data_IF_631721376362
#
_entry.id   IF_631721376362
#
_cell.length_a   1.000
_cell.length_b   1.000
_cell.length_c   1.000
_cell.angle_alpha   90.00
_cell.angle_beta   90.00
_cell.angle_gamma   90.00
#
_symmetry.space_group_name_H-M   'P 1'
#
loop_
_entity.id
_entity.type
_entity.pdbx_description
1 polymer ?
#
# COMPACT_ATOMS: atom_id res chain seq x y z
N UNK A 1 -4.94 27.90 -0.65
CA UNK A 1 -4.80 26.42 -0.36
C UNK A 1 -4.91 25.21 -1.54
N UNK A 2 -6.19 24.78 -1.70
CA UNK A 2 -6.23 24.04 -2.74
C UNK A 2 -5.69 24.45 -4.43
N UNK A 3 -6.16 25.89 -4.61
CA UNK A 3 -5.49 26.46 -5.67
C UNK A 3 -3.82 26.55 -6.02
N UNK A 4 -3.01 26.83 -4.57
CA UNK A 4 -1.88 27.02 -4.32
C UNK A 4 -1.31 25.18 -4.55
N UNK A 5 -2.43 24.45 -4.72
CA UNK A 5 -1.75 22.85 -4.58
C UNK A 5 -1.46 22.29 -5.75
N UNK A 6 -2.38 22.52 -6.70
CA UNK A 6 -2.72 22.64 -7.75
C UNK A 6 -1.73 22.48 -9.05
N UNK A 7 -0.38 23.72 -8.60
CA UNK A 7 0.53 23.62 -9.69
C UNK A 7 1.63 22.40 -9.11
N UNK A 8 0.95 21.56 -8.86
CA UNK A 8 2.17 20.30 -7.95
C UNK A 8 1.45 19.07 -8.38
N UNK A 9 0.02 19.56 -8.88
CA UNK A 9 -0.63 17.92 -9.01
C UNK A 9 0.48 16.73 -10.09
N UNK A 10 0.83 17.52 -10.73
CA UNK A 10 1.64 16.58 -11.73
C UNK A 10 3.21 15.79 -11.56
N UNK A 11 3.60 17.01 -10.84
CA UNK A 11 4.63 16.34 -10.10
C UNK A 11 4.59 15.53 -8.89
N UNK A 12 3.90 15.60 -8.02
CA UNK A 12 3.14 14.67 -7.06
C UNK A 12 2.46 13.49 -7.86
N UNK A 13 1.83 13.37 -8.64
CA UNK A 13 1.86 12.25 -9.56
C UNK A 13 2.52 11.10 -10.04
N UNK A 14 3.79 11.52 -10.55
CA UNK A 14 4.77 11.30 -10.99
C UNK A 14 5.58 10.36 -9.98
N UNK A 15 5.97 11.08 -9.05
CA UNK A 15 6.03 10.50 -7.80
C UNK A 15 5.43 9.49 -6.86
N UNK A 16 4.62 9.69 -6.77
CA UNK A 16 3.16 8.50 -6.53
C UNK A 16 3.48 7.12 -7.46
N UNK A 17 3.17 7.38 -8.82
CA UNK A 17 3.79 6.18 -9.71
C UNK A 17 5.22 5.87 -9.40
N UNK A 18 6.10 6.79 -9.61
CA UNK A 18 7.72 5.82 -9.31
C UNK A 18 7.65 5.31 -7.77
N UNK A 19 6.87 5.91 -6.62
CA UNK A 19 7.17 4.97 -5.34
C UNK A 19 5.86 3.87 -6.14
N UNK A 20 4.99 3.69 -6.42
CA UNK A 20 4.19 2.74 -6.74
C UNK A 20 4.77 1.15 -7.37
N UNK A 21 5.36 1.63 -8.37
CA UNK A 21 6.28 0.88 -9.11
C UNK A 21 7.26 0.34 -8.78
N UNK A 22 8.38 1.12 -7.22
CA UNK A 22 9.55 0.65 -6.54
C UNK A 22 8.84 -0.63 -5.77
N UNK A 23 7.47 0.05 -5.45
CA UNK A 23 6.88 -1.57 -4.49
C UNK A 23 6.55 -2.42 -5.29
N UNK A 24 6.36 -2.52 -6.92
CA UNK A 24 5.74 -3.44 -7.05
C UNK A 24 4.66 -3.64 -8.07
N UNK A 25 3.51 -2.47 -7.86
CA UNK A 25 2.20 -2.17 -8.66
C UNK A 25 2.75 -1.50 -9.77
N UNK A 26 1.67 -1.92 -10.51
CA UNK A 26 2.15 -1.46 -11.69
C UNK A 26 0.42 -1.02 -12.45
N UNK A 27 -0.83 -1.29 -11.90
CA UNK A 27 -1.74 -1.39 -12.37
C UNK A 27 -2.43 -0.64 -10.73
N UNK A 28 -3.61 0.05 -10.83
CA UNK A 28 -3.97 1.33 -9.73
C UNK A 28 -5.49 1.63 -10.32
N UNK A 29 -6.18 2.15 -9.05
CA UNK A 29 -7.17 2.55 -9.51
C UNK A 29 -7.23 4.68 -8.29
N UNK A 30 -6.82 4.96 -9.09
CA UNK A 30 -7.17 6.36 -7.92
C UNK A 30 -8.43 6.93 -7.96
N UNK A 31 -8.97 7.58 -7.06
CA UNK A 31 -9.68 8.78 -6.63
C UNK A 31 -9.16 10.08 -6.75
N UNK A 32 -10.15 10.59 -8.26
CA UNK A 32 -9.64 11.97 -8.54
C UNK A 32 -10.44 13.22 -8.07
N UNK A 33 -9.98 14.35 -7.20
CA UNK A 33 -11.04 15.06 -6.48
C UNK A 33 -11.89 16.30 -7.31
N UNK A 34 -13.03 15.77 -7.97
CA UNK A 34 -14.00 16.72 -8.77
C UNK A 34 -14.66 18.11 -7.98
N UNK A 35 -14.78 19.11 -7.90
CA UNK A 35 -15.24 20.23 -6.78
C UNK A 35 -14.95 21.40 -7.33
N UNK A 36 -16.25 22.39 -7.43
CA UNK A 36 -16.14 24.27 -7.62
C UNK A 36 -14.65 24.52 -7.44
N UNK A 37 -13.95 24.15 -6.35
CA UNK A 37 -12.78 25.36 -7.11
C UNK A 37 -11.20 24.87 -7.87
N UNK A 38 -11.39 23.69 -8.01
CA UNK A 38 -10.89 22.31 -8.88
C UNK A 38 -11.34 22.49 -10.36
N UNK A 39 -12.53 22.26 -10.32
CA UNK A 39 -13.51 22.09 -11.18
C UNK A 39 -12.39 20.56 -12.33
N UNK A 40 -12.43 20.71 -13.59
CA UNK A 40 -11.96 19.37 -13.95
C UNK A 40 -10.28 19.50 -13.98
N UNK A 41 -9.41 20.50 -13.32
CA UNK A 41 -8.46 21.06 -13.58
C UNK A 41 -7.50 19.35 -13.44
N UNK A 42 -7.63 19.17 -11.85
CA UNK A 42 -6.95 18.00 -11.33
C UNK A 42 -7.43 16.37 -12.24
N UNK A 43 -8.60 16.50 -12.71
CA UNK A 43 -8.68 15.20 -13.93
C UNK A 43 -7.61 15.68 -15.39
N UNK A 44 -7.65 17.03 -15.61
CA UNK A 44 -6.48 17.26 -16.85
C UNK A 44 -5.07 16.82 -16.64
N UNK A 45 -5.23 17.65 -15.05
CA UNK A 45 -3.36 16.77 -14.78
C UNK A 45 -2.99 15.62 -14.95
N UNK A 46 -4.03 14.50 -13.81
CA UNK A 46 -3.86 13.40 -13.88
C UNK A 46 -3.92 12.55 -14.86
N UNK A 47 -5.04 12.79 -15.85
CA UNK A 47 -4.88 12.35 -17.33
C UNK A 47 -3.86 12.60 -18.45
N UNK A 48 -3.07 13.59 -17.99
CA UNK A 48 -1.75 14.28 -18.82
C UNK A 48 -0.44 13.45 -18.33
N UNK A 49 -0.29 13.02 -16.80
CA UNK A 49 0.65 12.37 -16.15
C UNK A 49 0.48 10.83 -16.62
N UNK A 50 -0.85 10.28 -16.75
CA UNK A 50 -1.32 8.78 -17.21
C UNK A 50 -1.06 8.51 -18.55
N UNK A 51 -0.98 9.34 -19.35
CA UNK A 51 -1.02 9.88 -21.18
C UNK A 51 1.07 9.55 -21.06
N UNK A 52 1.72 10.21 -20.08
CA UNK A 52 3.30 9.76 -20.28
C UNK A 52 3.55 8.74 -19.98
N UNK A 53 2.76 7.91 -18.65
CA UNK A 53 3.46 6.68 -18.29
C UNK A 53 2.09 5.66 -18.71
N UNK A 54 1.64 5.46 -19.30
CA UNK A 54 0.86 4.49 -20.10
C UNK A 54 1.51 3.25 -20.85
N UNK A 55 2.90 3.71 -20.58
CA UNK A 55 3.80 1.98 -21.27
C UNK A 55 3.80 1.00 -19.89
N UNK A 56 3.76 1.30 -19.12
CA UNK A 56 4.58 0.95 -17.60
C UNK A 56 3.65 0.93 -16.63
N UNK A 57 2.16 1.69 -16.64
CA UNK A 57 1.39 2.15 -15.73
C UNK A 57 -0.04 2.11 -16.24
N UNK A 58 -0.89 1.39 -15.23
CA UNK A 58 -2.11 1.25 -16.00
C UNK A 58 -2.87 1.81 -15.15
N UNK A 59 -3.85 3.11 -15.17
CA UNK A 59 -4.61 3.38 -13.61
C UNK A 59 -6.22 4.38 -13.96
N UNK A 60 -6.86 3.33 -13.46
CA UNK A 60 -8.27 3.68 -13.67
C UNK A 60 -8.68 5.16 -12.62
N UNK A 61 -9.60 5.59 -12.97
CA UNK A 61 -9.75 7.09 -12.46
C UNK A 61 -10.88 6.99 -12.14
N UNK A 62 -11.53 7.41 -10.77
CA UNK A 62 -12.63 8.02 -10.31
C UNK A 62 -12.88 9.18 -10.05
N UNK A 63 -13.96 9.86 -10.87
CA UNK A 63 -14.30 10.88 -10.56
C UNK A 63 -15.33 11.32 -9.11
N UNK A 64 -14.24 11.96 -8.04
CA UNK A 64 -14.91 11.60 -6.75
C UNK A 64 -15.24 13.28 -6.28
N UNK A 65 -16.45 13.27 -5.96
CA UNK A 65 -16.97 14.64 -4.98
C UNK A 65 -16.44 14.42 -3.49
N UNK A 66 -15.55 14.77 -3.79
CA UNK A 66 -14.35 14.72 -1.85
C UNK A 66 -15.46 15.66 -0.89
N UNK A 67 -16.01 16.91 -1.41
CA UNK A 67 -16.76 18.16 -0.65
C UNK A 67 -18.43 17.62 -0.64
N UNK A 68 -19.04 15.85 -0.88
CA UNK A 68 -20.08 15.72 -0.77
C UNK A 68 -20.63 15.67 -2.22
N UNK A 69 -21.59 15.00 -3.09
CA UNK A 69 -22.00 15.49 -4.31
C UNK A 69 -23.38 16.28 -4.44
N UNK A 70 -24.24 16.67 -3.67
CA UNK A 70 -25.15 17.09 -3.42
C UNK A 70 -25.04 18.38 -2.48
N UNK A 71 -24.04 18.20 -1.50
CA UNK A 71 -23.48 19.43 -0.60
C UNK A 71 -22.79 20.80 -1.25
N UNK A 72 -21.67 20.03 -2.23
CA UNK A 72 -20.81 20.38 -3.17
C UNK A 72 -21.81 21.14 -4.34
N UNK A 73 -22.15 20.57 -4.87
CA UNK A 73 -23.28 21.19 -6.33
C UNK A 73 -22.58 20.30 -7.20
N UNK A 74 -21.54 19.27 -6.98
CA UNK A 74 -20.80 18.95 -8.10
C UNK A 74 -21.42 18.35 -8.98
N UNK A 75 -22.43 17.74 -8.94
CA UNK A 75 -23.12 16.85 -9.84
C UNK A 75 -23.36 17.03 -11.44
N UNK A 76 -23.40 18.36 -12.15
CA UNK A 76 -22.99 18.65 -13.13
C UNK A 76 -21.49 18.43 -13.47
N UNK A 77 -20.40 19.13 -12.66
CA UNK A 77 -19.12 18.99 -13.07
C UNK A 77 -18.35 17.07 -12.90
N UNK A 78 -19.28 16.19 -12.16
CA UNK A 78 -19.01 14.57 -12.57
C UNK A 78 -19.37 14.81 -13.70
N UNK A 79 -20.24 14.92 -14.03
CA UNK A 79 -20.85 14.43 -15.53
C UNK A 79 -19.84 14.96 -16.51
N UNK A 80 -19.31 16.21 -16.29
CA UNK A 80 -18.11 16.48 -16.89
C UNK A 80 -16.59 15.76 -17.14
N UNK A 81 -16.95 15.09 -15.85
CA UNK A 81 -15.46 14.24 -15.89
C UNK A 81 -16.04 13.09 -16.41
N UNK A 82 -17.27 12.29 -16.33
CA UNK A 82 -17.35 11.20 -17.21
C UNK A 82 -17.26 11.36 -18.40
N UNK A 83 -18.00 12.59 -19.15
CA UNK A 83 -17.28 13.09 -20.57
C UNK A 83 -16.19 12.91 -20.73
N UNK A 84 -15.56 13.44 -19.96
CA UNK A 84 -14.14 13.92 -20.27
C UNK A 84 -12.97 12.26 -20.21
N UNK A 85 -13.83 11.27 -19.79
CA UNK A 85 -13.32 9.92 -19.89
C UNK A 85 -12.77 9.64 -18.66
N UNK A 86 -13.25 9.84 -17.30
CA UNK A 86 -13.17 9.13 -16.44
C UNK A 86 -13.89 7.69 -16.03
N UNK A 87 -13.07 6.62 -15.37
CA UNK A 87 -14.06 5.61 -15.65
C UNK A 87 -15.06 4.81 -14.80
N UNK A 88 -14.91 5.48 -13.49
CA UNK A 88 -16.00 5.19 -12.40
C UNK A 88 -16.78 6.64 -11.89
N UNK A 89 -18.22 6.64 -11.31
CA UNK A 89 -18.62 7.54 -10.82
C UNK A 89 -18.14 7.65 -9.30
N UNK A 90 -17.40 8.01 -8.37
CA UNK A 90 -18.11 8.22 -7.01
C UNK A 90 -18.47 8.71 -6.20
N UNK A 91 -18.58 8.88 -4.94
CA UNK A 91 -19.52 9.40 -4.24
C UNK A 91 -18.87 9.65 -2.15
N UNK A 92 -18.94 10.09 -1.61
CA UNK A 92 -18.57 10.24 -0.34
C UNK A 92 -20.32 10.43 1.06
N UNK A 93 -19.98 9.40 1.52
CA UNK A 93 -21.11 9.69 3.00
C UNK A 93 -22.11 10.32 2.45
N UNK A 94 -23.37 9.67 1.76
CA UNK A 94 -24.05 9.77 1.57
C UNK A 94 -25.08 10.27 2.39
N UNK A 95 -25.13 9.87 3.55
CA UNK A 95 -25.90 10.91 4.82
C UNK A 95 -25.48 12.06 5.44
N UNK A 96 -23.65 11.48 6.00
CA UNK A 96 -23.46 12.59 6.93
C UNK A 96 -22.85 14.19 6.23
N UNK A 97 -22.31 13.79 4.96
CA UNK A 97 -21.58 14.82 4.43
C UNK A 97 -22.64 15.23 3.18
N UNK A 98 -23.69 14.77 2.81
CA UNK A 98 -24.81 15.22 1.63
C UNK A 98 -26.34 15.73 2.33
N UNK A 99 -26.15 14.78 3.29
CA UNK A 99 -27.78 15.28 4.22
C UNK A 99 -28.33 14.24 3.81
N UNK A 100 -28.55 13.88 2.70
CA UNK A 100 -29.82 12.94 2.03
C UNK A 100 -29.58 11.60 1.35
N UNK A 101 -29.58 10.62 1.62
CA UNK A 101 -28.74 9.31 1.59
C UNK A 101 -29.29 8.81 0.37
N UNK A 102 -30.41 8.46 0.17
CA UNK A 102 -30.97 7.85 -0.87
C UNK A 102 -30.84 9.20 -2.12
N UNK A 103 -31.29 10.44 -2.28
CA UNK A 103 -31.24 11.38 -3.09
C UNK A 103 -29.58 11.35 -3.68
N UNK A 104 -28.11 11.37 -2.86
CA UNK A 104 -26.98 10.81 -3.04
C UNK A 104 -26.62 10.09 -3.92
N UNK A 105 -27.15 8.47 -3.35
CA UNK A 105 -26.96 7.40 -3.76
C UNK A 105 -27.71 7.26 -4.98
N UNK A 106 -28.56 7.69 -5.38
CA UNK A 106 -29.78 7.74 -7.09
C UNK A 106 -28.99 8.63 -7.82
N UNK A 107 -28.70 9.59 -7.57
CA UNK A 107 -28.10 10.55 -8.23
C UNK A 107 -26.43 9.81 -8.66
N UNK A 108 -25.78 9.70 -8.06
CA UNK A 108 -24.53 8.74 -7.96
C UNK A 108 -24.79 7.46 -9.17
N UNK A 109 -25.58 6.83 -9.05
CA UNK A 109 -26.28 5.51 -9.69
C UNK A 109 -26.59 5.98 -11.25
N UNK A 110 -27.40 6.94 -11.19
CA UNK A 110 -28.04 7.83 -12.29
C UNK A 110 -26.74 7.66 -13.46
N UNK A 111 -25.92 8.63 -12.86
CA UNK A 111 -24.47 8.84 -13.68
C UNK A 111 -23.76 7.83 -14.38
N UNK A 112 -23.92 6.61 -13.33
CA UNK A 112 -23.34 5.59 -13.88
C UNK A 112 -23.52 4.86 -15.11
N UNK A 113 -25.08 5.11 -15.04
CA UNK A 113 -26.44 4.45 -15.67
C UNK A 113 -26.07 5.90 -16.87
N UNK A 114 -25.61 6.41 -17.04
CA UNK A 114 -26.05 7.05 -18.07
C UNK A 114 -24.63 7.53 -19.25
N UNK A 115 -23.57 7.22 -18.41
CA UNK A 115 -22.31 7.02 -18.91
C UNK A 115 -22.16 5.33 -19.48
N UNK A 116 -22.81 4.63 -18.90
CA UNK A 116 -22.59 3.44 -18.62
C UNK A 116 -21.05 2.53 -18.40
N UNK A 117 -20.48 3.22 -16.98
CA UNK A 117 -19.68 3.41 -16.10
C UNK A 117 -19.97 2.63 -14.72
N UNK A 118 -18.61 2.40 -14.47
CA UNK A 118 -19.09 1.22 -12.57
C UNK A 118 -18.92 2.68 -11.82
N UNK A 119 -19.35 2.34 -10.44
CA UNK A 119 -19.43 3.25 -9.42
C UNK A 119 -18.00 2.52 -8.48
N UNK A 120 -17.48 3.62 -7.80
CA UNK A 120 -16.75 3.19 -6.56
C UNK A 120 -16.57 5.02 -5.57
N UNK A 121 -17.57 3.94 -4.54
CA UNK A 121 -18.09 4.83 -3.54
C UNK A 121 -17.45 4.93 -1.78
N UNK A 122 -16.57 6.06 -1.33
CA UNK A 122 -16.18 6.40 -0.20
C UNK A 122 -17.71 6.23 1.15
N UNK A 123 -17.29 4.87 1.54
CA UNK A 123 -18.23 5.21 2.92
C UNK A 123 -17.53 5.16 4.17
N UNK A 124 -17.62 5.67 4.91
CA UNK A 124 -16.61 5.61 6.28
C UNK A 124 -17.96 5.49 6.99
N UNK A 125 -19.29 5.93 7.00
CA UNK A 125 -20.02 6.44 7.74
C UNK A 125 -19.91 4.52 8.48
N UNK A 126 -20.40 4.52 10.02
CA UNK A 126 -20.70 3.16 10.17
C UNK A 126 -22.45 3.29 10.87
N UNK A 127 -22.67 2.53 11.68
CA UNK A 127 -24.05 1.91 12.26
C UNK A 127 -24.59 3.41 13.17
N UNK A 128 -25.67 3.80 12.54
CA UNK A 128 -26.73 3.14 11.79
C UNK A 128 -26.83 3.38 9.83
N UNK A 129 -26.00 4.92 9.71
CA UNK A 129 -26.31 5.22 8.34
C UNK A 129 -25.18 4.41 7.69
N UNK A 130 -24.28 3.86 7.48
CA UNK A 130 -23.70 3.25 6.61
C UNK A 130 -24.16 2.17 6.57
N UNK A 131 -24.93 1.39 7.62
CA UNK A 131 -25.56 0.19 7.22
C UNK A 131 -26.71 0.62 6.13
N UNK A 132 -27.63 1.12 6.58
CA UNK A 132 -28.62 1.72 5.89
C UNK A 132 -28.14 2.03 4.61
N UNK A 133 -26.98 2.71 3.86
CA UNK A 133 -26.65 2.89 3.16
C UNK A 133 -26.15 1.93 1.98
N UNK A 134 -25.16 0.79 2.56
CA UNK A 134 -24.90 -0.47 2.37
C UNK A 134 -26.10 -1.37 1.56
N UNK A 135 -27.26 -1.47 2.65
CA UNK A 135 -28.58 -1.96 2.26
C UNK A 135 -29.12 -1.44 1.22
N UNK A 136 -28.95 -0.11 0.73
CA UNK A 136 -29.64 0.61 -0.47
C UNK A 136 -28.92 0.36 -1.47
N UNK A 137 -27.78 0.37 -1.14
CA UNK A 137 -26.62 0.58 -2.36
C UNK A 137 -26.69 -1.68 -3.44
N UNK A 138 -27.11 -2.60 -2.43
CA UNK A 138 -27.19 -3.45 -2.78
C UNK A 138 -28.48 -3.81 -3.56
N UNK A 139 -29.49 -3.15 -2.70
CA UNK A 139 -30.93 -3.64 -3.02
C UNK A 139 -30.88 -2.67 -4.46
N UNK A 140 -30.16 -1.57 -4.75
CA UNK A 140 -30.17 -1.05 -5.88
C UNK A 140 -29.69 -1.68 -7.26
N UNK A 141 -28.77 -2.22 -7.08
CA UNK A 141 -27.80 -3.28 -7.88
C UNK A 141 -28.81 -4.68 -8.07
N UNK A 142 -29.42 -5.18 -7.10
CA UNK A 142 -30.40 -5.80 -7.37
C UNK A 142 -31.50 -5.72 -8.22
N UNK A 143 -31.93 -4.64 -8.14
CA UNK A 143 -33.02 -4.13 -8.86
C UNK A 143 -32.88 -3.40 -10.53
N UNK A 144 -31.38 -3.02 -10.51
CA UNK A 144 -30.79 -2.61 -11.88
C UNK A 144 -29.71 -3.64 -12.37
N UNK A 145 -29.92 -4.59 -13.10
CA UNK A 145 -28.88 -4.77 -14.02
C UNK A 145 -27.82 -4.64 -14.66
N UNK A 146 -28.35 -3.65 -15.02
CA UNK A 146 -26.68 -2.86 -15.83
C UNK A 146 -25.58 -2.63 -14.55
N UNK A 147 -26.33 -2.02 -13.70
CA UNK A 147 -24.87 -2.26 -12.44
C UNK A 147 -24.52 -3.37 -11.61
N UNK A 148 -25.08 -4.73 -12.31
CA UNK A 148 -24.00 -5.97 -11.21
C UNK A 148 -22.72 -5.84 -12.03
N UNK A 149 -21.89 -6.43 -10.56
CA UNK A 149 -20.34 -6.21 -11.15
C UNK A 149 -19.62 -4.80 -11.40
N UNK A 150 -20.46 -3.62 -11.55
CA UNK A 150 -20.40 -2.22 -11.17
C UNK A 150 -19.96 -1.56 -10.27
N UNK A 151 -20.00 -2.01 -8.93
CA UNK A 151 -20.33 -0.97 -7.82
C UNK A 151 -19.05 -2.30 -6.90
N UNK A 152 -18.11 -0.78 -6.27
CA UNK A 152 -17.02 -0.90 -5.40
C UNK A 152 -17.54 -0.19 -3.78
N UNK A 153 -17.09 -0.36 -3.34
CA UNK A 153 -17.64 0.09 -1.98
C UNK A 153 -16.66 0.44 -0.82
N UNK A 154 -15.64 1.69 -1.17
CA UNK A 154 -14.64 1.70 -0.47
C UNK A 154 -14.52 2.13 0.74
N UNK A 155 -13.65 1.57 1.97
CA UNK A 155 -13.54 1.56 2.89
C UNK A 155 -14.79 0.39 3.99
N UNK A 156 -16.13 0.35 3.46
CA UNK A 156 -17.30 0.21 4.02
C UNK A 156 -16.94 -0.05 5.67
N UNK A 157 -17.25 1.08 6.57
CA UNK A 157 -16.59 0.39 7.89
C UNK A 157 -17.83 0.38 8.53
N UNK A 158 -19.26 0.64 8.45
CA UNK A 158 -20.38 -0.32 8.68
C UNK A 158 -20.20 -1.79 9.14
N UNK A 159 -19.83 -2.33 8.00
CA UNK A 159 -19.23 -3.88 8.03
C UNK A 159 -18.98 -4.34 9.09
N UNK A 160 -18.20 -3.37 9.65
CA UNK A 160 -17.05 -3.91 11.41
C UNK A 160 -18.31 -3.87 12.38
N UNK A 161 -19.33 -3.05 12.33
CA UNK A 161 -20.39 -3.31 13.26
C UNK A 161 -21.36 -4.15 13.51
N UNK A 162 -21.53 -5.07 12.13
CA UNK A 162 -22.65 -5.91 12.50
C UNK A 162 -21.52 -7.29 12.99
N UNK A 163 -22.31 -8.08 13.36
CA UNK A 163 -22.81 -9.69 13.53
C UNK A 163 -22.28 -10.22 12.72
N UNK A 164 -21.93 -11.50 12.75
CA UNK A 164 -21.27 -12.41 11.73
C UNK A 164 -21.88 -13.07 10.56
N UNK A 165 -23.41 -13.37 11.84
CA UNK A 165 -24.48 -13.70 10.76
C UNK A 165 -25.06 -12.45 9.74
N UNK A 166 -25.09 -11.30 9.85
CA UNK A 166 -25.42 -9.87 9.51
C UNK A 166 -24.59 -9.84 8.26
N UNK A 167 -23.40 -9.72 8.79
CA UNK A 167 -22.16 -9.36 7.35
C UNK A 167 -22.32 -11.17 6.56
N UNK A 168 -22.62 -11.90 6.88
CA UNK A 168 -22.85 -13.43 5.69
C UNK A 168 -24.38 -13.52 5.18
N UNK A 169 -24.98 -12.87 5.60
CA UNK A 169 -26.30 -12.51 4.39
C UNK A 169 -25.82 -11.44 3.54
N UNK A 170 -25.44 -10.53 3.76
CA UNK A 170 -24.91 -9.00 2.91
C UNK A 170 -24.14 -9.69 2.37
N UNK A 171 -23.33 -10.37 2.58
CA UNK A 171 -21.63 -10.98 1.42
C UNK A 171 -22.51 -11.91 0.95
N UNK A 172 -23.50 -12.71 1.28
CA UNK A 172 -24.21 -13.59 0.29
C UNK A 172 -24.73 -13.08 -1.17
N UNK A 173 -25.39 -11.76 -0.52
CA UNK A 173 -26.11 -10.76 -1.45
C UNK A 173 -25.27 -10.11 -2.73
N UNK A 174 -24.26 -9.64 -1.92
CA UNK A 174 -23.05 -8.77 -2.52
C UNK A 174 -22.41 -9.93 -3.57
N UNK A 175 -21.92 -10.86 -3.08
CA UNK A 175 -21.00 -12.01 -4.22
C UNK A 175 -22.20 -12.08 -5.28
N UNK A 176 -23.44 -12.46 -4.78
CA UNK A 176 -23.96 -12.57 -5.95
C UNK A 176 -24.71 -11.70 -6.79
N UNK A 177 -24.10 -10.02 -6.60
CA UNK A 177 -24.56 -8.91 -7.67
C UNK A 177 -23.04 -8.71 -8.08
N UNK A 178 -21.94 -9.45 -7.49
CA UNK A 178 -20.69 -8.93 -8.13
C UNK A 178 -19.94 -7.55 -7.94
N UNK A 179 -20.50 -7.28 -6.36
CA UNK A 179 -20.09 -5.55 -5.49
C UNK A 179 -18.74 -6.15 -4.97
N UNK A 180 -17.92 -5.31 -5.27
CA UNK A 180 -16.38 -5.15 -4.68
C UNK A 180 -16.32 -4.53 -3.30
N UNK A 181 -15.63 -4.95 -2.42
CA UNK A 181 -14.90 -4.45 -1.47
C UNK A 181 -13.60 -3.05 -1.62
N UNK A 182 -13.10 -1.98 -1.19
CA UNK A 182 -11.89 -1.65 -1.50
C UNK A 182 -11.62 -1.47 0.18
N UNK A 183 -10.41 -2.09 0.62
CA UNK A 183 -9.87 -1.53 2.37
C UNK A 183 -8.98 -1.34 2.03
N UNK A 184 -8.21 -0.62 3.18
CA UNK A 184 -7.16 -0.24 3.56
C UNK A 184 -6.47 -1.19 4.87
N UNK A 185 -7.47 -2.03 5.38
CA UNK A 185 -6.78 -2.86 5.81
C UNK A 185 -7.35 -2.22 7.73
N UNK A 186 -8.30 -1.32 7.80
CA UNK A 186 -8.01 -1.07 8.99
C UNK A 186 -7.48 -1.35 10.39
N UNK A 187 -6.01 -1.25 11.05
CA UNK A 187 -6.22 -1.47 12.48
C UNK A 187 -7.02 -0.98 13.75
N UNK A 188 -7.07 -1.59 14.86
CA UNK A 188 -8.03 -0.81 15.60
C UNK A 188 -9.36 -1.27 15.89
N UNK A 189 -9.95 -0.86 16.46
CA UNK A 189 -11.31 -0.69 16.77
C UNK A 189 -12.27 -1.33 15.62
N UNK A 190 -11.77 -0.91 14.22
CA UNK A 190 -12.60 -1.04 13.13
C UNK A 190 -12.36 -2.21 12.89
N UNK A 191 -11.96 -3.35 13.15
CA UNK A 191 -11.86 -4.54 12.59
C UNK A 191 -12.76 -5.64 11.43
N UNK A 192 -12.29 -5.32 9.85
CA UNK A 192 -13.66 -5.17 9.01
C UNK A 192 -13.29 -7.23 8.86
N UNK A 193 -14.52 -7.33 8.17
CA UNK A 193 -14.55 -8.78 8.44
C UNK A 193 -14.41 -9.25 6.77
N UNK A 194 -13.07 -8.69 6.58
CA UNK A 194 -12.91 -8.85 5.34
C UNK A 194 -12.34 -10.49 4.42
N UNK A 195 -11.84 -11.37 5.67
CA UNK A 195 -11.47 -12.66 5.07
C UNK A 195 -13.39 -13.46 5.32
N UNK A 196 -13.83 -13.30 5.82
CA UNK A 196 -15.50 -13.62 5.82
C UNK A 196 -16.29 -13.44 4.28
N UNK A 197 -15.88 -12.02 4.19
CA UNK A 197 -16.41 -11.30 2.62
C UNK A 197 -15.09 -12.34 1.48
N UNK A 198 -14.45 -12.51 1.65
CA UNK A 198 -13.70 -13.07 0.80
C UNK A 198 -13.91 -14.49 0.37
N UNK A 199 -13.83 -15.60 1.66
CA UNK A 199 -14.54 -16.68 1.74
C UNK A 199 -15.71 -16.58 0.94
N UNK A 200 -16.91 -15.50 0.99
CA UNK A 200 -18.18 -15.75 0.70
C UNK A 200 -17.87 -15.66 -1.05
N UNK A 201 -16.82 -14.72 -1.54
CA UNK A 201 -16.99 -14.70 -2.93
C UNK A 201 -17.09 -13.59 -3.16
N UNK A 202 -16.81 -12.73 -2.08
CA UNK A 202 -17.00 -11.20 -2.50
C UNK A 202 -15.39 -10.43 -3.01
N UNK A 203 -15.30 -9.91 -3.82
CA UNK A 203 -13.93 -9.28 -4.38
C UNK A 203 -13.60 -8.65 -3.35
N UNK A 204 -12.26 -8.45 -2.60
CA UNK A 204 -11.94 -7.52 -1.79
C UNK A 204 -10.20 -7.19 -2.62
N UNK A 205 -10.87 -5.96 -2.91
CA UNK A 205 -9.49 -4.64 -3.23
C UNK A 205 -8.79 -4.22 -1.71
N UNK A 206 -7.27 -3.90 -1.83
CA UNK A 206 -6.76 -3.03 -1.01
C UNK A 206 -6.25 -2.24 -1.94
N UNK A 207 -5.45 -0.94 -0.59
CA UNK A 207 -5.39 0.41 -0.79
C UNK A 207 -4.01 0.54 0.24
N UNK A 208 -3.62 1.11 0.33
CA UNK A 208 -3.18 2.47 1.40
C UNK A 208 -3.95 3.46 1.31
N UNK A 209 -4.84 3.94 0.49
CA UNK A 209 -5.76 4.96 0.56
C UNK A 209 -4.95 6.67 0.51
N UNK A 210 -4.46 6.67 0.99
CA UNK A 210 -3.60 8.04 1.00
C UNK A 210 -1.90 7.80 1.30
N UNK A 211 -1.22 8.48 0.20
CA UNK A 211 0.45 8.20 0.49
C UNK A 211 1.05 9.71 0.84
N UNK A 212 1.23 9.77 1.96
CA UNK A 212 1.59 10.67 2.58
C UNK A 212 0.92 12.35 2.16
N UNK A 213 0.13 12.97 2.79
CA UNK A 213 -0.77 13.94 2.89
C UNK A 213 -0.76 14.95 3.45
N UNK A 214 -2.13 14.93 4.40
CA UNK A 214 -3.01 15.55 5.49
C UNK A 214 -3.62 14.10 6.04
N UNK A 215 -4.85 13.59 5.44
CA UNK A 215 -5.69 12.41 6.01
C UNK A 215 -4.50 11.04 6.41
N UNK A 216 -3.15 11.27 6.04
CA UNK A 216 -2.29 10.43 6.22
C UNK A 216 -1.07 10.36 5.99
N UNK A 217 0.11 10.33 7.34
CA UNK A 217 1.62 10.22 6.52
C UNK A 217 1.60 8.89 6.72
N UNK A 218 0.88 7.92 6.98
CA UNK A 218 1.68 6.23 6.72
C UNK A 218 1.50 5.41 5.66
N UNK A 219 1.12 6.48 4.69
CA UNK A 219 0.31 5.14 3.33
C UNK A 219 2.06 4.89 2.53
N UNK A 220 2.19 3.76 2.39
CA UNK A 220 3.49 3.37 2.12
C UNK A 220 3.62 2.99 0.18
N UNK A 221 2.34 3.03 -0.25
CA UNK A 221 2.12 2.19 -1.15
C UNK A 221 2.82 1.25 -1.56
N UNK A 222 2.99 -0.20 -0.50
CA UNK A 222 3.17 -1.25 -0.73
C UNK A 222 1.99 -2.05 -0.38
N UNK A 223 1.45 -2.68 -1.33
CA UNK A 223 0.64 -4.20 -1.11
C UNK A 223 1.13 -5.41 -0.34
N UNK A 224 2.34 -5.91 -0.37
CA UNK A 224 2.79 -6.52 0.83
C UNK A 224 2.72 -6.20 1.65
N UNK A 225 3.04 -4.60 2.42
CA UNK A 225 2.48 -4.37 3.68
C UNK A 225 0.76 -4.52 4.03
N UNK A 226 -0.02 -4.31 3.23
CA UNK A 226 -1.42 -5.11 3.02
C UNK A 226 -1.56 -5.97 3.24
N UNK A 227 -1.04 -7.25 2.40
CA UNK A 227 -0.87 -8.60 2.49
C UNK A 227 -0.43 -9.34 3.95
N UNK A 228 0.78 -8.27 4.62
CA UNK A 228 1.30 -8.26 6.05
C UNK A 228 0.09 -8.26 6.44
N UNK A 229 -0.37 -6.90 6.58
CA UNK A 229 -1.22 -6.57 7.78
C UNK A 229 -2.64 -7.32 7.78
N UNK A 230 -2.98 -7.84 6.87
CA UNK A 230 -3.96 -8.85 6.34
C UNK A 230 -3.70 -9.95 7.44
N UNK A 231 -2.81 -10.36 7.04
CA UNK A 231 -2.37 -11.66 7.44
C UNK A 231 -1.78 -12.06 9.20
N UNK A 232 -1.77 -10.87 9.76
CA UNK A 232 -1.33 -10.51 10.94
C UNK A 232 -2.79 -10.19 11.71
N UNK A 233 -4.01 -9.98 11.52
CA UNK A 233 -5.59 -9.85 11.71
C UNK A 233 -6.17 -10.47 11.99
N UNK A 234 -6.16 -11.42 10.34
CA UNK A 234 -7.20 -11.98 9.96
C UNK A 234 -6.87 -13.80 10.32
N UNK A 235 -5.86 -14.11 9.87
CA UNK A 235 -5.34 -15.18 9.95
C UNK A 235 -4.22 -16.03 10.27
N UNK A 236 -4.06 -17.72 10.64
CA UNK A 236 -3.18 -17.94 11.69
C UNK A 236 -2.23 -17.89 11.33
N UNK A 237 -0.79 -17.47 12.11
CA UNK A 237 0.51 -17.54 11.24
C UNK A 237 0.97 -19.22 11.03
N UNK A 238 0.53 -19.60 9.58
CA UNK A 238 1.44 -20.65 9.28
C UNK A 238 2.08 -20.28 7.49
N UNK A 239 2.65 -20.82 7.51
CA UNK A 239 3.76 -20.87 5.76
C UNK A 239 2.28 -20.90 4.72
N UNK A 240 1.15 -21.85 4.90
CA UNK A 240 0.43 -22.04 3.45
C UNK A 240 -1.08 -20.69 3.67
N UNK A 241 -0.99 -20.13 4.99
CA UNK A 241 -2.20 -18.83 5.45
C UNK A 241 -1.76 -17.78 4.64
N UNK A 242 -0.41 -17.60 4.96
CA UNK A 242 0.91 -16.26 4.74
C UNK A 242 1.19 -16.13 3.25
N UNK A 243 1.51 -17.76 2.35
CA UNK A 243 0.96 -17.55 1.47
C UNK A 243 -0.05 -17.43 0.38
N UNK A 244 -1.47 -17.64 0.84
CA UNK A 244 -2.64 -17.14 0.82
C UNK A 244 -2.79 -15.71 1.18
N UNK A 245 -2.54 -15.26 2.01
CA UNK A 245 -2.61 -14.02 2.00
C UNK A 245 -2.07 -13.00 0.85
N UNK A 246 -1.04 -13.71 -0.15
CA UNK A 246 -0.77 -12.64 -1.24
C UNK A 246 -1.80 -12.33 -1.80
N UNK A 247 -2.48 -12.99 -2.32
CA UNK A 247 -3.91 -12.42 -3.36
C UNK A 247 -4.62 -11.29 -2.59
N UNK A 248 -4.14 -10.35 -1.79
CA UNK A 248 -4.72 -9.14 -1.46
C UNK A 248 -3.71 -8.71 -2.52
N UNK A 249 -2.49 -8.45 -2.24
CA UNK A 249 -1.14 -7.91 -3.34
C UNK A 249 -1.14 -8.02 -4.66
N UNK A 250 -1.71 -9.54 -5.10
CA UNK A 250 -1.71 -9.67 -6.56
C UNK A 250 -3.10 -9.91 -7.44
N UNK A 251 -4.53 -9.52 -6.57
CA UNK A 251 -5.58 -8.92 -7.41
C UNK A 251 -5.99 -10.52 -7.77
N UNK A 252 -5.95 -11.40 -6.13
CA UNK A 252 -6.45 -12.73 -6.43
C UNK A 252 -5.48 -14.20 -7.33
N UNK A 253 -4.62 -13.88 -8.03
CA UNK A 253 -4.02 -14.71 -8.39
C UNK A 253 -2.77 -15.31 -7.88
N UNK A 254 -2.21 -16.41 -7.51
CA UNK A 254 -1.57 -16.58 -6.66
C UNK A 254 -0.26 -17.74 -7.63
N UNK A 255 1.32 -18.03 -7.10
CA UNK A 255 1.65 -18.84 -7.84
C UNK A 255 1.55 -20.24 -7.65
N UNK A 256 0.95 -20.77 -6.70
CA UNK A 256 0.74 -22.14 -6.11
C UNK A 256 -1.04 -22.40 -6.00
N UNK A 257 -1.55 -23.46 -6.38
CA UNK A 257 -3.03 -23.10 -6.38
C UNK A 257 -3.05 -24.37 -4.42
N UNK A 258 -4.09 -24.79 -3.91
CA UNK A 258 -4.54 -25.22 -2.64
C UNK A 258 -3.69 -26.67 -2.69
N UNK A 259 -3.36 -27.41 -3.81
CA UNK A 259 -2.48 -28.62 -4.35
C UNK A 259 -1.36 -28.46 -3.73
N UNK A 260 -0.73 -27.57 -3.61
CA UNK A 260 0.71 -26.94 -3.98
C UNK A 260 1.26 -27.04 -5.78
N UNK A 261 0.21 -26.94 -6.75
CA UNK A 261 0.60 -26.82 -7.75
C UNK A 261 0.71 -25.82 -8.44
N UNK A 262 1.55 -25.52 -9.54
CA UNK A 262 2.78 -24.15 -9.91
C UNK A 262 1.51 -24.43 -10.87
N UNK A 263 0.35 -22.73 -10.87
CA UNK A 263 -0.52 -22.30 -11.53
C UNK A 263 -0.38 -20.41 -11.99
N UNK A 264 1.30 -20.16 -11.67
CA UNK A 264 1.70 -18.68 -12.13
C UNK A 264 2.67 -19.03 -11.74
N UNK A 265 3.96 -18.46 -12.36
CA UNK A 265 3.10 -18.04 -14.04
C UNK A 265 3.49 -19.71 -14.88
N UNK A 266 3.17 -19.39 -16.33
CA UNK A 266 2.62 -20.08 -17.35
C UNK A 266 3.36 -19.11 -18.65
N UNK A 267 3.73 -20.28 -19.44
CA UNK A 267 3.73 -19.95 -20.75
C UNK A 267 2.69 -19.21 -21.03
N UNK A 268 2.44 -18.13 -21.99
CA UNK A 268 1.51 -17.26 -22.45
C UNK A 268 0.77 -16.62 -21.34
N UNK A 269 0.87 -16.38 -19.81
CA UNK A 269 0.80 -15.29 -18.74
C UNK A 269 1.55 -14.04 -19.09
N UNK A 270 0.42 -13.08 -18.54
CA UNK A 270 1.33 -11.63 -19.09
C UNK A 270 2.61 -11.71 -18.53
N UNK A 271 3.59 -10.43 -18.83
CA UNK A 271 4.66 -10.64 -18.70
C UNK A 271 5.09 -9.36 -17.71
N UNK A 272 3.52 -9.27 -17.22
CA UNK A 272 3.67 -8.38 -15.56
C UNK A 272 4.03 -9.22 -14.46
N UNK A 273 5.34 -9.10 -13.68
CA UNK A 273 5.68 -9.39 -12.60
C UNK A 273 6.92 -8.72 -12.21
N UNK A 274 6.99 -9.22 -10.48
CA UNK A 274 7.89 -8.23 -10.19
C UNK A 274 8.93 -9.55 -9.28
N UNK A 275 10.30 -9.36 -9.13
CA UNK A 275 11.83 -9.79 -8.68
C UNK A 275 11.32 -9.39 -6.97
N UNK A 276 11.29 -10.41 -6.45
CA UNK A 276 10.96 -10.22 -4.88
C UNK A 276 12.50 -11.20 -4.15
N UNK A 277 12.94 -10.28 -3.55
CA UNK A 277 14.40 -11.13 -2.81
C UNK A 277 13.66 -11.90 -1.55
N UNK A 278 13.10 -13.17 -1.86
CA UNK A 278 12.62 -14.07 -0.62
C UNK A 278 12.80 -15.56 -1.54
N UNK A 279 12.47 -16.79 -0.76
CA UNK A 279 12.70 -17.79 -1.20
C UNK A 279 11.04 -18.47 -1.43
N UNK A 280 10.00 -18.01 -0.95
CA UNK A 280 8.68 -18.37 -0.83
C UNK A 280 7.85 -17.17 -0.73
N UNK A 281 6.30 -17.49 -0.84
CA UNK A 281 5.56 -16.31 -0.85
C UNK A 281 5.03 -16.10 0.85
N UNK A 282 5.38 -16.92 0.89
CA UNK A 282 5.04 -16.44 2.86
C UNK A 282 6.18 -16.43 3.42
N UNK A 283 7.40 -16.23 3.12
CA UNK A 283 8.51 -15.59 3.36
C UNK A 283 8.38 -13.71 2.92
N UNK A 284 8.17 -14.00 1.34
CA UNK A 284 7.74 -12.73 0.94
C UNK A 284 6.84 -11.58 1.47
N UNK A 285 6.12 -12.42 2.11
CA UNK A 285 4.74 -11.37 3.01
C UNK A 285 4.92 -11.31 4.35
N UNK A 286 5.59 -12.01 4.55
CA UNK A 286 5.87 -12.20 6.30
C UNK A 286 7.00 -11.10 6.76
N UNK A 287 8.16 -10.82 5.86
CA UNK A 287 9.18 -9.76 6.10
C UNK A 287 9.18 -8.91 5.20
N UNK A 288 7.66 -9.13 4.49
CA UNK A 288 7.86 -7.62 3.64
C UNK A 288 9.15 -7.22 2.53
N UNK A 289 9.13 -8.20 1.95
CA UNK A 289 10.71 -8.61 1.45
C UNK A 289 10.75 -7.66 0.19
N UNK A 290 12.33 -7.05 -0.54
CA UNK A 290 12.38 -6.27 -0.41
C UNK A 290 12.30 -6.52 -2.30
N UNK A 291 11.79 -5.37 -3.02
CA UNK A 291 11.44 -5.91 -3.84
C UNK A 291 13.13 -4.98 -5.47
N UNK A 292 13.67 -6.07 -6.11
CA UNK A 292 14.49 -5.87 -7.23
C UNK A 292 14.33 -5.09 -8.01
N UNK A 293 13.57 -5.48 -8.92
CA UNK A 293 12.87 -5.07 -10.14
C UNK A 293 11.27 -5.54 -10.19
N UNK A 294 10.55 -4.36 -11.34
CA UNK A 294 9.50 -4.55 -11.23
C UNK A 294 9.15 -4.56 -13.02
N UNK A 295 8.02 -5.69 -13.28
CA UNK A 295 7.57 -5.58 -15.01
C UNK A 295 6.62 -5.23 -15.28
N UNK A 296 6.39 -4.50 -15.98
CA UNK A 296 4.69 -4.49 -16.80
C UNK A 296 4.37 -5.06 -18.64
N UNK A 297 3.94 -6.08 -18.74
CA UNK A 297 3.77 -6.29 -19.89
C UNK A 297 5.14 -6.95 -21.03
N UNK A 298 6.54 -6.80 -20.19
CA UNK A 298 7.37 -7.30 -20.28
C UNK A 298 8.21 -6.46 -20.49
N UNK A 299 7.97 -4.85 -19.67
CA UNK A 299 9.27 -3.62 -19.92
C UNK A 299 9.63 -3.80 -18.51
N UNK A 300 10.59 -3.57 -18.31
CA UNK A 300 11.16 -3.30 -17.00
C UNK A 300 10.59 -1.71 -16.38
N UNK A 301 10.09 -1.58 -15.54
CA UNK A 301 9.44 -0.15 -15.04
C UNK A 301 10.26 0.53 -13.80
N UNK A 302 10.52 -0.53 -12.94
CA UNK A 302 11.70 -0.03 -12.14
C UNK A 302 12.55 -1.12 -11.55
N UNK A 303 13.65 -0.53 -11.00
CA UNK A 303 14.86 -1.23 -10.55
C UNK A 303 16.12 -1.74 -11.34
N UNK A 304 16.75 -2.76 -11.09
CA UNK A 304 17.51 -3.25 -11.68
C UNK A 304 17.20 -4.80 -11.94
N UNK A 305 17.94 -5.24 -13.19
CA UNK A 305 18.23 -6.61 -13.64
C UNK A 305 19.25 -7.34 -13.52
N UNK A 306 20.50 -6.53 -14.02
CA UNK A 306 21.58 -6.88 -13.68
C UNK A 306 22.29 -7.16 -12.71
N UNK A 307 21.95 -8.17 -12.11
CA UNK A 307 22.42 -9.23 -11.13
C UNK A 307 22.51 -10.32 -10.53
N UNK A 308 21.44 -10.51 -11.20
CA UNK A 308 20.23 -11.99 -11.21
C UNK A 308 20.98 -13.31 -12.19
N UNK A 309 21.49 -12.99 -12.96
CA UNK A 309 22.21 -14.47 -13.61
C UNK A 309 23.97 -14.52 -12.93
N UNK A 310 23.72 -15.77 -12.75
CA UNK A 310 24.95 -16.28 -12.68
C UNK A 310 25.97 -16.30 -13.30
N UNK A 311 27.63 -16.28 -13.08
CA UNK A 311 28.49 -16.28 -14.34
C UNK A 311 28.57 -17.19 -15.36
N UNK A 312 27.74 -17.98 -15.04
CA UNK A 312 27.85 -19.39 -15.66
C UNK A 312 26.64 -19.60 -17.20
N UNK A 313 27.36 -18.55 -18.00
CA UNK A 313 26.92 -18.39 -19.38
C UNK A 313 28.08 -18.83 -20.15
N UNK A 314 28.19 -20.24 -20.18
CA UNK A 314 29.09 -20.91 -21.29
C UNK A 314 27.61 -21.59 -21.89
N UNK A 315 27.57 -21.39 -23.18
CA UNK A 315 26.42 -22.20 -24.21
C UNK A 315 25.09 -22.70 -24.09
N UNK A 316 24.37 -21.58 -24.13
CA UNK A 316 23.27 -22.31 -24.77
C UNK A 316 21.91 -22.57 -23.77
N UNK A 317 21.84 -22.46 -22.42
CA UNK A 317 21.20 -23.06 -21.68
C UNK A 317 20.35 -21.17 -20.96
N UNK A 318 19.15 -21.60 -21.15
CA UNK A 318 18.33 -20.93 -20.57
C UNK A 318 18.33 -20.77 -19.62
N UNK A 319 18.16 -18.90 -19.15
CA UNK A 319 18.99 -18.43 -17.76
C UNK A 319 18.10 -18.77 -16.61
N UNK A 320 19.16 -19.26 -15.76
CA UNK A 320 18.07 -20.26 -14.46
C UNK A 320 17.78 -18.62 -13.13
N UNK A 321 17.03 -18.30 -12.69
CA UNK A 321 17.03 -17.33 -11.86
C UNK A 321 17.62 -18.08 -10.60
N UNK A 322 18.20 -17.12 -9.99
CA UNK A 322 19.08 -17.43 -8.28
C UNK A 322 18.10 -18.14 -7.80
N UNK A 323 18.38 -19.55 -6.87
CA UNK A 323 17.45 -19.85 -6.45
C UNK A 323 16.77 -19.57 -5.18
N UNK A 324 17.03 -18.10 -5.00
CA UNK A 324 16.67 -17.41 -3.51
C UNK A 324 15.49 -15.72 -4.15
N UNK A 325 15.06 -16.06 -5.31
CA UNK A 325 14.03 -14.87 -5.95
C UNK A 325 13.00 -15.31 -6.74
N UNK A 326 11.73 -14.75 -5.33
CA UNK A 326 10.69 -15.25 -6.08
C UNK A 326 10.15 -14.60 -7.48
N UNK A 327 9.39 -14.88 -8.22
CA UNK A 327 8.30 -13.84 -9.19
C UNK A 327 7.27 -13.84 -7.99
N UNK A 328 6.46 -12.23 -8.33
CA UNK A 328 5.56 -12.27 -8.05
C UNK A 328 4.68 -11.32 -8.61
N UNK A 329 3.12 -11.36 -8.95
CA UNK A 329 2.50 -10.85 -9.73
C UNK A 329 2.74 -9.00 -9.84
N UNK A 330 1.88 -8.13 -10.68
CA UNK A 330 2.23 -7.11 -10.69
C UNK A 330 1.31 -6.80 -9.19
N UNK A 331 1.66 -5.68 -8.47
CA UNK A 331 0.54 -5.66 -7.36
C UNK A 331 -0.68 -4.69 -7.92
N UNK A 332 -1.91 -4.50 -7.16
CA UNK A 332 -2.95 -4.27 -7.41
C UNK A 332 -3.31 -2.83 -6.60
N UNK A 333 -3.11 -1.59 -7.08
CA UNK A 333 -3.55 -0.87 -5.72
C UNK A 333 -4.59 0.02 -5.82
N UNK A 334 -5.70 0.70 -5.07
CA UNK A 334 -6.12 1.28 -4.77
C UNK A 334 -5.95 2.94 -3.77
N UNK A 335 -5.62 3.76 -4.49
CA UNK A 335 -5.27 5.21 -4.18
C UNK A 335 -6.36 6.45 -4.09
N UNK A 336 -6.69 7.29 -3.37
CA UNK A 336 -7.35 8.21 -3.09
C UNK A 336 -6.29 9.46 -3.48
N UNK A 337 -7.10 10.99 -4.23
CA UNK A 337 -5.84 11.39 -4.73
C UNK A 337 -5.91 13.47 -3.90
N UNK A 338 -5.46 13.54 -3.06
CA UNK A 338 -5.99 15.02 -2.79
C UNK A 338 -4.52 15.70 -2.06
N UNK A 339 -4.61 16.80 -1.56
CA UNK A 339 -3.68 17.61 -1.35
C UNK A 339 -3.84 18.58 -0.10
N UNK A 340 -3.48 18.32 1.02
CA UNK A 340 -2.84 19.55 1.64
C UNK A 340 -1.77 19.67 2.75
N UNK A 341 -0.95 20.98 2.98
CA UNK A 341 0.48 20.47 3.44
C UNK A 341 0.54 20.45 4.50
N UNK A 342 1.43 19.79 5.51
CA UNK A 342 1.43 19.21 6.70
C UNK A 342 2.13 19.77 7.60
N UNK A 343 3.86 19.58 7.22
CA UNK A 343 4.93 19.16 7.98
C UNK A 343 6.02 20.18 7.65
N UNK A 344 5.95 20.98 8.39
CA UNK A 344 7.41 21.96 9.31
C UNK A 344 8.66 20.91 8.89
N UNK A 345 9.57 21.84 8.18
CA UNK A 345 10.90 21.29 7.69
C UNK A 345 11.62 21.55 9.00
N UNK A 346 11.70 21.05 10.27
CA UNK A 346 13.21 20.99 10.84
C UNK A 346 13.17 19.60 11.49
N UNK A 347 14.44 18.83 10.97
CA UNK A 347 14.91 18.22 11.79
C UNK A 347 16.28 17.20 10.49
N UNK A 348 17.05 17.10 11.32
CA UNK A 348 18.60 16.89 10.92
C UNK A 348 18.43 15.59 9.88
N UNK A 349 18.72 15.44 9.19
CA UNK A 349 19.24 13.62 8.61
C UNK A 349 20.64 12.94 8.64
N UNK A 350 20.25 12.58 10.10
CA UNK A 350 21.79 11.95 10.19
C UNK A 350 22.46 10.89 9.09
N UNK A 351 22.79 11.36 8.15
CA UNK A 351 23.30 9.79 6.96
C UNK A 351 24.59 8.90 7.52
N UNK A 352 24.08 8.09 7.95
CA UNK A 352 25.02 6.84 8.58
C UNK A 352 25.21 6.00 6.88
N UNK A 353 26.15 6.89 6.03
CA UNK A 353 27.19 5.50 5.15
C UNK A 353 28.15 4.39 5.50
N UNK A 354 27.74 3.04 5.23
CA UNK A 354 28.49 2.25 5.65
C UNK A 354 28.84 1.53 4.20
N UNK A 355 30.58 1.60 4.14
CA UNK A 355 31.31 1.27 3.05
C UNK A 355 31.68 0.41 3.54
N UNK A 356 31.33 -0.66 2.49
CA UNK A 356 32.32 -2.18 2.79
C UNK A 356 32.90 -2.49 1.41
N UNK A 357 34.67 -2.72 1.60
CA UNK A 357 35.34 -2.87 0.64
C UNK A 357 36.00 -4.13 1.00
N UNK A 358 35.44 -5.21 -0.03
CA UNK A 358 36.49 -6.47 0.14
C UNK A 358 37.56 -6.14 -0.42
N UNK A 359 38.64 -5.98 0.19
CA UNK A 359 40.20 -6.27 -0.01
C UNK A 359 40.75 -7.24 1.04
N UNK A 360 40.65 -8.74 0.72
CA UNK A 360 41.60 -9.85 1.96
C UNK A 360 41.84 -11.08 0.80
N UNK A 361 42.55 -11.62 1.05
CA UNK A 361 43.13 -13.58 0.12
C UNK A 361 42.19 -14.50 1.02
N UNK A 362 41.82 -15.31 0.54
CA UNK A 362 40.89 -16.61 1.44
C UNK A 362 42.31 -17.11 2.52
N UNK A 363 41.15 -17.29 3.95
CA UNK A 363 42.30 -17.68 4.89
C UNK A 363 42.00 -17.08 6.11
N UNK A 364 41.62 -15.89 6.53
CA UNK A 364 41.20 -15.46 8.29
C UNK A 364 40.47 -15.02 8.02
N UNK A 365 39.39 -14.97 9.23
CA UNK A 365 38.03 -14.33 10.40
C UNK A 365 38.05 -13.04 9.50
N UNK A 366 37.51 -12.32 9.54
CA UNK A 366 36.63 -10.87 9.33
C UNK A 366 36.76 -9.97 10.39
N UNK A 367 37.64 -9.44 10.42
CA UNK A 367 38.09 -8.40 11.80
C UNK A 367 37.23 -6.75 11.12
N UNK A 368 36.30 -6.63 11.85
CA UNK A 368 35.82 -5.37 11.75
C UNK A 368 36.12 -3.94 12.25
N UNK A 369 36.16 -3.29 11.47
CA UNK A 369 36.67 -2.05 12.20
C UNK A 369 35.86 -1.12 11.87
N UNK A 370 34.85 0.20 12.54
CA UNK A 370 34.28 0.91 12.35
C UNK A 370 35.04 2.22 12.67
N UNK A 371 34.71 3.23 11.44
CA UNK A 371 35.25 4.93 11.49
C UNK A 371 34.31 5.54 11.06
N UNK A 372 34.34 6.47 11.97
CA UNK A 372 33.25 7.63 11.98
C UNK A 372 34.04 8.95 11.85
N UNK A 373 33.56 9.31 10.36
CA UNK A 373 34.19 10.87 10.08
C UNK A 373 33.18 11.58 10.05
N UNK A 374 33.52 12.58 10.64
CA UNK A 374 32.76 13.94 10.61
C UNK A 374 33.65 15.10 9.73
N UNK A 375 32.42 15.41 9.29
CA UNK A 375 32.86 16.78 8.31
C UNK A 375 32.19 18.22 8.40
N UNK A 376 32.81 19.11 9.44
CA UNK A 376 32.14 19.81 9.90
C UNK A 376 32.33 21.24 9.28
N UNK A 377 30.49 21.90 8.74
CA UNK A 377 30.86 23.01 8.16
C UNK A 377 30.59 24.47 9.30
N UNK A 378 31.12 25.69 9.48
CA UNK A 378 30.89 25.91 11.00
C UNK A 378 30.37 27.49 10.48
N UNK A 379 28.79 27.04 10.75
CA UNK A 379 28.14 28.69 11.22
C UNK A 379 27.28 28.54 12.58
N UNK A 380 28.27 29.76 13.41
CA UNK A 380 27.83 29.73 14.44
C UNK A 380 26.90 30.76 14.96
N UNK A 381 25.77 30.44 15.82
CA UNK A 381 24.91 31.83 16.36
C UNK A 381 24.83 30.70 17.75
N UNK A 382 24.96 31.89 19.16
CA UNK A 382 25.38 31.64 20.53
C UNK A 382 24.07 30.80 21.17
N UNK A 383 24.20 29.91 22.35
CA UNK A 383 23.03 29.92 23.02
C UNK A 383 22.99 28.34 23.34
N UNK A 384 23.68 27.07 23.36
CA UNK A 384 23.46 25.81 24.52
C UNK A 384 24.46 24.92 24.63
N UNK A 385 25.20 25.73 25.62
CA UNK A 385 26.48 24.82 25.79
C UNK A 385 26.79 24.09 27.21
N UNK A 386 25.54 23.12 26.68
CA UNK A 386 25.30 22.48 28.07
C UNK A 386 25.15 20.78 27.82
N UNK A 387 24.20 20.70 26.25
CA UNK A 387 24.10 19.27 25.87
C UNK A 387 24.81 18.42 25.19
N UNK A 388 25.61 19.09 24.75
CA UNK A 388 26.56 18.17 23.46
C UNK A 388 27.90 17.19 24.97
N UNK A 389 28.03 18.06 26.30
CA UNK A 389 29.29 17.00 26.80
C UNK A 389 28.79 15.83 27.60
N UNK A 390 27.29 15.85 27.66
CA UNK A 390 27.09 14.33 27.73
C UNK A 390 26.54 13.29 26.92
N UNK A 391 26.63 13.42 25.73
CA UNK A 391 26.61 12.15 24.77
C UNK A 391 28.31 12.03 24.22
N UNK A 392 29.24 13.10 24.25
CA UNK A 392 30.03 12.97 23.69
C UNK A 392 31.12 11.53 25.00
N UNK A 393 30.50 11.62 26.01
CA UNK A 393 31.34 10.51 27.25
C UNK A 393 30.90 9.81 26.96
N UNK A 394 29.59 9.12 26.86
CA UNK A 394 28.57 8.21 26.31
C UNK A 394 29.24 7.43 25.50
N UNK A 395 29.97 7.73 24.28
CA UNK A 395 30.09 7.13 23.09
C UNK A 395 31.14 6.32 23.47
N UNK A 396 32.55 7.12 23.94
CA UNK A 396 33.71 7.24 24.39
C UNK A 396 33.70 6.43 25.27
N UNK A 397 33.43 5.47 26.35
CA UNK A 397 32.76 4.49 26.93
C UNK A 397 32.92 3.21 26.48
N UNK A 398 32.10 3.15 25.26
CA UNK A 398 31.46 1.49 24.74
C UNK A 398 33.02 0.96 24.22
N UNK A 399 33.80 1.94 23.64
CA UNK A 399 34.74 2.00 22.40
C UNK A 399 36.23 1.23 22.77
N UNK A 400 36.15 0.97 24.89
CA UNK A 400 37.26 0.67 25.65
C UNK A 400 37.47 -0.46 26.11
N UNK A 401 36.72 -1.28 25.63
CA UNK A 401 36.76 -2.82 26.32
C UNK A 401 36.51 -4.03 25.47
N UNK A 402 37.10 -3.99 24.69
CA UNK A 402 37.78 -5.62 24.18
C UNK A 402 38.90 -6.27 23.49
N UNK A 403 40.03 -5.86 24.13
CA UNK A 403 41.17 -6.43 23.72
C UNK A 403 41.33 -8.04 24.57
N UNK A 404 41.65 -8.47 23.95
CA UNK A 404 41.58 -10.01 23.64
C UNK A 404 42.54 -11.01 25.66
N UNK A 405 41.60 -11.53 26.49
CA UNK A 405 42.34 -12.55 26.72
C UNK A 405 41.84 -13.88 27.16
N UNK A 406 42.51 -15.44 27.45
CA UNK A 406 42.41 -16.16 27.55
C UNK A 406 41.85 -17.16 29.17
N UNK A 407 41.22 -18.02 29.66
CA UNK A 407 40.98 -18.36 30.31
C UNK A 407 41.56 -18.58 31.71
N UNK A 408 40.18 -19.26 32.22
CA UNK A 408 40.01 -20.20 33.95
C UNK A 408 38.59 -19.59 34.84
N UNK A 409 37.97 -20.56 35.09
CA UNK A 409 37.37 -20.93 36.50
C UNK A 409 36.91 -19.97 37.02
N UNK A 410 35.89 -19.92 37.90
CA UNK A 410 34.74 -19.59 38.93
C UNK A 410 35.58 -18.82 39.84
N UNK A 411 34.47 -17.89 40.66
CA UNK A 411 33.75 -17.87 41.69
C UNK A 411 33.17 -15.85 42.03
N UNK A 412 31.98 -16.40 42.31
CA UNK A 412 31.11 -14.80 43.16
C UNK A 412 30.85 -13.35 42.98
N UNK A 413 29.84 -13.28 42.79
CA UNK A 413 29.17 -11.74 43.52
C UNK A 413 29.87 -10.85 43.75
N UNK A 414 29.28 -9.58 42.71
CA UNK A 414 29.34 -8.55 43.43
C UNK A 414 28.18 -7.72 43.00
N UNK A 415 26.59 -7.39 43.35
CA UNK A 415 25.15 -6.77 42.88
C UNK A 415 25.39 -5.48 42.63
N UNK A 416 24.65 -5.46 41.57
CA UNK A 416 24.49 -4.31 40.75
C UNK A 416 23.18 -4.38 40.47
N UNK A 417 21.78 -2.74 40.58
CA UNK A 417 20.22 -3.51 40.24
C UNK A 417 20.40 -2.44 39.02
N UNK A 418 19.71 -3.00 38.00
CA UNK A 418 19.13 -1.78 37.00
C UNK A 418 17.60 -2.88 36.61
N UNK A 419 16.56 -2.31 36.65
CA UNK A 419 15.26 -2.84 36.33
C UNK A 419 15.67 -2.65 34.94
N UNK A 420 15.32 -4.06 34.01
CA UNK A 420 14.08 -3.71 33.16
C UNK A 420 14.16 -5.46 32.61
N UNK A 421 13.40 -6.36 33.16
CA UNK A 421 13.03 -7.66 32.80
C UNK A 421 12.80 -7.51 31.28
N UNK A 422 13.95 -8.29 30.57
CA UNK A 422 12.97 -8.90 28.81
C UNK A 422 12.45 -9.90 29.66
N UNK A 423 10.96 -10.29 29.80
CA UNK A 423 10.45 -11.90 29.42
C UNK A 423 9.65 -12.43 28.39
N UNK A 424 10.05 -13.33 27.89
CA UNK A 424 10.15 -13.87 26.68
C UNK A 424 8.85 -15.20 27.32
N UNK A 425 6.99 -14.99 26.82
CA UNK A 425 6.82 -16.39 26.99
C UNK A 425 5.29 -15.61 27.10
N UNK A 426 3.64 -15.64 26.60
CA UNK A 426 3.73 -16.56 26.06
C UNK A 426 2.70 -16.72 24.40
#
# INVERSE_FOLDING_TARGET
MLPELQPYTQERAEKLIDLLQSKGTTIARSHCNIEPVSGLKNLQNLQAVLARRQAGFECEIVAFPQHGLLLSKSEPLMREAMQAGAHYVGGLDPTSVDGAMEKSLDTMFQIALDYDKGVDIHLHETTPAGVAAINYMVETVEKTPQLKGKLTISHAFALATLNEQQVDELAHRMAAQQISIASTVPIGTLHMPLKQLHDKGVKVMTGTDSVIDHWSPYGLGDMLEKANLYAQLYIRPNEQNLSRSLFLATGDVLPLNEKGERVWPKAQDDASFVLVDASCSAEAVARISPRTATFHKGQLVWGVWCNVISEDIRAGTIPILKPDILCVLPMTYTADYLFYPGMDRRREISLVIAVVSESGRPGNLPCWKFTTRMRGGAHTAPGHAGAEKRCLNAIAKVSASAECKECHETKNLLKIPLRYLFRLSR
#
